data_IF_929312608534
#
_entry.id   IF_929312608534
#
_cell.length_a   1.000
_cell.length_b   1.000
_cell.length_c   1.000
_cell.angle_alpha   90.00
_cell.angle_beta   90.00
_cell.angle_gamma   90.00
#
_symmetry.space_group_name_H-M   'P 1'
#
loop_
_entity.id
_entity.type
_entity.pdbx_description
1 polymer ?
#
# COMPACT_ATOMS: atom_id res chain seq x y z
N UNK A 1 52.68 -1.10 16.93
CA UNK A 1 52.30 0.21 15.68
C UNK A 1 51.42 -0.13 15.02
N UNK A 2 50.21 0.63 15.04
CA UNK A 2 48.61 0.48 14.15
C UNK A 2 48.98 1.90 13.13
N UNK A 3 49.56 1.21 11.90
CA UNK A 3 49.76 2.58 11.06
C UNK A 3 48.29 3.00 10.98
N UNK A 4 47.59 3.84 11.55
CA UNK A 4 46.68 4.82 10.21
C UNK A 4 46.83 4.82 9.18
N UNK A 5 46.00 4.72 8.74
CA UNK A 5 45.97 4.67 7.04
C UNK A 5 44.48 6.14 7.36
N UNK A 6 45.04 6.66 6.84
CA UNK A 6 44.92 8.53 6.56
C UNK A 6 43.88 8.10 4.93
N UNK A 7 43.35 8.18 4.90
CA UNK A 7 42.81 8.01 3.34
C UNK A 7 42.29 9.38 2.91
N UNK A 8 42.91 10.03 1.14
CA UNK A 8 42.92 10.75 0.63
C UNK A 8 41.22 10.94 1.09
N UNK A 9 41.03 12.34 0.68
CA UNK A 9 39.46 13.03 0.99
C UNK A 9 39.13 12.66 -0.31
N UNK A 10 39.65 12.60 -1.54
CA UNK A 10 38.99 12.28 -2.77
C UNK A 10 38.45 10.72 -2.63
N UNK A 11 39.36 9.58 -2.11
CA UNK A 11 38.87 8.25 -2.05
C UNK A 11 37.58 8.26 -0.90
N UNK A 12 37.58 9.11 -0.12
CA UNK A 12 36.41 9.07 0.57
C UNK A 12 35.10 9.49 -0.07
N UNK A 13 35.09 10.22 -1.01
CA UNK A 13 33.68 11.32 -1.76
C UNK A 13 33.39 9.98 -2.89
N UNK A 14 34.60 9.73 -3.60
CA UNK A 14 34.38 8.44 -4.62
C UNK A 14 33.96 6.92 -3.86
N UNK A 15 34.37 6.94 -2.69
CA UNK A 15 33.52 5.94 -2.18
C UNK A 15 32.26 6.13 -1.39
N UNK A 16 31.84 7.46 -0.95
CA UNK A 16 30.06 7.35 -0.84
C UNK A 16 29.49 7.84 -2.14
N UNK A 17 29.92 8.43 -3.18
CA UNK A 17 29.33 8.53 -4.08
C UNK A 17 29.05 6.71 -4.81
N UNK A 18 30.16 5.96 -4.74
CA UNK A 18 29.64 4.69 -4.85
C UNK A 18 28.86 3.90 -4.23
N UNK A 19 29.23 4.07 -3.33
CA UNK A 19 28.19 3.51 -2.45
C UNK A 19 26.56 3.87 -2.50
N UNK A 20 26.48 5.22 -2.47
CA UNK A 20 25.28 6.06 -2.60
C UNK A 20 24.23 5.66 -3.74
N UNK A 21 25.25 5.60 -4.85
CA UNK A 21 24.68 4.99 -6.75
C UNK A 21 24.32 3.55 -6.29
N UNK A 22 25.36 2.40 -5.21
CA UNK A 22 24.82 1.22 -5.57
C UNK A 22 23.54 1.10 -4.52
N UNK A 23 23.22 1.86 -3.26
CA UNK A 23 22.18 1.79 -2.65
C UNK A 23 21.15 2.32 -2.92
N UNK A 24 21.00 3.29 -4.08
CA UNK A 24 19.78 3.67 -5.06
C UNK A 24 19.40 2.95 -6.31
N UNK A 25 20.28 2.17 -6.75
CA UNK A 25 20.35 0.90 -7.74
C UNK A 25 19.60 -0.34 -6.78
N UNK A 26 19.69 -0.69 -5.85
CA UNK A 26 19.14 -1.88 -5.16
C UNK A 26 17.95 -1.04 -4.59
N UNK A 27 17.80 -0.20 -4.24
CA UNK A 27 16.18 0.41 -3.76
C UNK A 27 15.49 0.70 -5.10
N UNK A 28 16.17 1.29 -6.05
CA UNK A 28 15.01 0.70 -7.06
C UNK A 28 14.81 -0.35 -7.84
N UNK A 29 15.79 -1.54 -7.84
CA UNK A 29 15.58 -2.62 -7.85
C UNK A 29 14.54 -3.31 -6.96
N UNK A 30 14.63 -3.31 -6.24
CA UNK A 30 13.42 -3.93 -5.00
C UNK A 30 12.55 -3.35 -4.81
N UNK A 31 12.24 -1.97 -5.66
CA UNK A 31 10.59 -1.33 -5.87
C UNK A 31 10.07 -1.36 -7.08
N UNK A 32 11.03 -2.11 -7.87
CA UNK A 32 10.44 -1.66 -9.25
C UNK A 32 9.18 -2.80 -9.79
N UNK A 33 8.62 -4.00 -8.80
CA UNK A 33 7.72 -4.36 -9.26
C UNK A 33 6.49 -4.07 -8.11
N UNK A 34 6.69 -2.92 -7.19
CA UNK A 34 5.66 -2.81 -6.19
C UNK A 34 4.76 -1.58 -7.11
N UNK A 35 3.50 -2.52 -6.69
CA UNK A 35 2.60 -1.97 -7.17
C UNK A 35 2.19 0.06 -6.79
N UNK A 36 2.97 0.32 -5.82
CA UNK A 36 2.58 1.19 -5.81
C UNK A 36 3.60 2.71 -6.17
N UNK A 37 4.08 2.05 -7.17
CA UNK A 37 5.21 2.93 -8.27
C UNK A 37 4.38 3.62 -9.51
N UNK A 38 3.21 2.96 -9.49
CA UNK A 38 2.32 2.87 -10.51
C UNK A 38 0.87 3.95 -10.14
N UNK A 39 0.86 4.55 -8.59
CA UNK A 39 -0.04 5.33 -8.35
C UNK A 39 0.63 6.75 -9.06
N UNK A 40 -0.46 7.21 -9.00
CA UNK A 40 -0.21 9.07 -9.79
C UNK A 40 -0.30 9.26 -7.88
N UNK A 41 1.25 10.64 -7.80
CA UNK A 41 0.68 11.52 -6.37
C UNK A 41 -0.40 12.06 -6.66
N UNK A 42 -1.07 12.85 -8.16
CA UNK A 42 -2.61 13.65 -8.31
C UNK A 42 -3.46 12.44 -7.94
N UNK A 43 -3.33 10.86 -8.18
CA UNK A 43 -4.63 10.39 -7.65
C UNK A 43 -4.98 10.10 -6.19
N UNK A 44 -4.25 10.55 -5.68
CA UNK A 44 -3.96 9.78 -3.96
C UNK A 44 -4.08 11.49 -3.34
N UNK A 45 -5.62 11.88 -2.28
CA UNK A 45 -5.60 13.23 -1.89
C UNK A 45 -4.44 13.55 -0.58
N UNK A 46 -4.20 14.81 -0.89
CA UNK A 46 -3.27 14.78 0.41
C UNK A 46 -3.86 14.86 1.62
N UNK A 47 -4.94 15.67 1.72
CA UNK A 47 -5.64 15.40 2.96
C UNK A 47 -7.39 15.26 3.39
N UNK A 48 -7.51 14.65 4.63
CA UNK A 48 -7.51 14.28 5.45
C UNK A 48 -7.01 13.32 5.33
N UNK A 49 -5.89 12.69 5.94
CA UNK A 49 -5.18 11.14 5.89
C UNK A 49 -6.00 10.42 6.13
N UNK A 50 -6.98 10.75 6.56
CA UNK A 50 -8.28 9.35 6.44
C UNK A 50 -8.69 8.49 5.12
N UNK A 51 -8.68 9.94 4.22
CA UNK A 51 -9.40 9.55 2.65
C UNK A 51 -7.96 9.30 1.90
N UNK A 52 -6.76 9.98 2.31
CA UNK A 52 -5.43 9.32 1.60
C UNK A 52 -4.82 8.51 1.70
N UNK A 53 -5.36 7.29 3.10
CA UNK A 53 -4.93 6.19 3.43
C UNK A 53 -6.39 5.64 2.95
N UNK A 54 -7.22 5.69 2.28
CA UNK A 54 -8.13 4.82 1.87
C UNK A 54 -8.05 4.36 -0.07
N UNK A 55 -8.06 5.65 -0.21
CA UNK A 55 -7.55 5.54 -1.90
C UNK A 55 -6.02 4.76 -2.19
N UNK A 56 -5.46 5.46 -1.17
CA UNK A 56 -4.07 4.81 -1.56
C UNK A 56 -4.05 2.78 -1.40
N UNK A 57 -4.63 2.78 -0.31
CA UNK A 57 -4.68 1.21 -0.20
C UNK A 57 -5.86 0.62 -1.32
N UNK A 58 -7.01 0.91 -1.63
CA UNK A 58 -7.91 0.68 -2.72
C UNK A 58 -6.76 -0.03 -3.92
N UNK A 59 -6.21 1.75 -4.00
CA UNK A 59 -5.53 1.87 -5.57
C UNK A 59 -4.40 0.76 -5.47
N UNK A 60 -3.89 0.72 -4.44
CA UNK A 60 -2.44 -0.22 -4.55
C UNK A 60 -2.89 -1.56 -4.32
N UNK A 61 -4.01 -2.24 -4.00
CA UNK A 61 -4.79 -3.14 -3.90
C UNK A 61 -4.24 -3.71 -2.69
N UNK A 62 -4.09 -3.21 -1.70
CA UNK A 62 -3.67 -3.40 -0.26
C UNK A 62 -4.65 -3.05 0.85
N UNK A 63 -5.91 -3.15 0.33
CA UNK A 63 -7.04 -2.83 1.07
C UNK A 63 -7.23 -4.15 2.10
N UNK A 64 -8.54 -4.04 2.26
CA UNK A 64 -8.98 -5.39 3.67
C UNK A 64 -10.45 -5.66 3.12
N UNK A 65 -10.76 -5.73 1.97
CA UNK A 65 -11.54 -6.26 1.60
C UNK A 65 -12.05 -7.87 1.11
N UNK A 66 -12.60 -8.58 0.98
CA UNK A 66 -12.93 -10.01 1.18
C UNK A 66 -12.26 -10.71 0.11
N UNK A 67 -12.02 -10.11 -1.29
CA UNK A 67 -11.42 -10.19 -2.68
C UNK A 67 -10.04 -9.97 -2.86
N UNK A 68 -9.92 -9.03 -1.68
CA UNK A 68 -8.35 -8.81 -1.10
C UNK A 68 -7.33 -10.40 -0.67
N UNK A 69 -8.38 -10.04 0.10
CA UNK A 69 -7.44 -11.01 1.62
C UNK A 69 -7.89 -12.65 0.47
N UNK A 70 -8.90 -13.05 0.27
CA UNK A 70 -9.05 -14.11 -0.62
C UNK A 70 -7.64 -14.21 -1.50
N UNK A 71 -7.53 -13.29 -2.16
CA UNK A 71 -6.31 -13.62 -2.81
C UNK A 71 -4.70 -13.95 -2.14
N UNK A 72 -4.18 -13.17 -1.28
CA UNK A 72 -3.62 -13.68 -0.05
C UNK A 72 -3.60 -14.86 0.74
N UNK A 73 -4.59 -15.55 -0.03
CA UNK A 73 -5.22 -17.17 1.15
C UNK A 73 -5.59 -16.62 2.72
N UNK A 74 -5.85 -15.32 2.72
CA UNK A 74 -5.79 -15.09 4.63
C UNK A 74 -7.76 -15.55 4.67
N UNK A 75 -8.74 -15.38 3.37
CA UNK A 75 -10.02 -15.35 3.79
C UNK A 75 -10.47 -16.73 2.80
N UNK A 76 -11.24 -17.40 3.26
CA UNK A 76 -12.04 -18.77 2.26
C UNK A 76 -12.55 -18.21 1.17
N UNK A 77 -13.26 -17.47 1.09
CA UNK A 77 -13.92 -16.66 -0.20
C UNK A 77 -13.75 -14.90 -0.44
N UNK A 78 -14.29 -15.04 -1.35
CA UNK A 78 -14.27 -13.51 -2.04
C UNK A 78 -15.04 -12.39 -2.04
N UNK A 79 -16.05 -13.42 -1.69
CA UNK A 79 -17.21 -13.01 -1.67
C UNK A 79 -17.55 -11.14 -0.13
N UNK A 80 -18.64 -11.26 -0.04
CA UNK A 80 -19.15 -9.78 0.49
C UNK A 80 -19.31 -11.00 1.86
N UNK A 81 -19.18 -10.70 2.89
CA UNK A 81 -19.43 -11.46 4.31
C UNK A 81 -20.12 -10.30 5.14
N UNK A 82 -20.63 -9.05 4.39
CA UNK A 82 -21.89 -8.38 5.13
C UNK A 82 -22.91 -8.54 4.63
N UNK A 83 -23.06 -9.07 3.46
CA UNK A 83 -24.74 -8.36 3.04
C UNK A 83 -24.25 -9.86 2.29
N UNK A 84 -25.74 -10.57 1.76
CA UNK A 84 -26.51 -11.46 1.53
C UNK A 84 -26.25 -11.91 -0.30
N UNK A 85 -26.09 -10.92 -0.74
CA UNK A 85 -25.64 -10.53 -2.27
C UNK A 85 -25.12 -11.82 -3.29
N UNK A 86 -23.88 -12.47 -2.29
CA UNK A 86 -22.66 -13.10 -2.95
C UNK A 86 -21.91 -13.05 -4.00
N UNK A 87 -22.22 -11.45 -3.88
CA UNK A 87 -21.18 -10.56 -4.81
C UNK A 87 -19.66 -10.48 -3.98
N UNK A 88 -18.98 -11.05 -5.03
CA UNK A 88 -17.69 -10.41 -4.95
C UNK A 88 -17.00 -8.86 -3.88
N UNK A 89 -16.55 -8.78 -3.16
CA UNK A 89 -16.47 -7.87 -2.19
C UNK A 89 -14.66 -7.30 -3.21
N UNK A 90 -15.20 -6.19 -3.77
CA UNK A 90 -14.08 -5.15 -4.57
C UNK A 90 -14.74 -4.11 -4.14
N UNK A 91 -14.05 -2.86 -4.73
CA UNK A 91 -14.37 -1.53 -4.44
C UNK A 91 -15.69 -1.09 -4.94
N UNK A 92 -16.01 -1.58 -6.27
CA UNK A 92 -17.71 -1.27 -6.43
C UNK A 92 -18.29 -2.21 -6.05
N UNK A 93 -18.42 -2.99 -5.43
CA UNK A 93 -19.04 -3.54 -4.59
C UNK A 93 -19.23 -2.59 -3.05
N UNK A 94 -17.67 -2.22 -2.61
CA UNK A 94 -18.19 -1.63 -1.19
C UNK A 94 -19.04 -0.14 -1.64
N UNK A 95 -18.78 0.07 -2.83
CA UNK A 95 -19.75 1.44 -2.89
C UNK A 95 -21.46 1.23 -3.34
N UNK A 96 -21.92 0.02 -3.21
CA UNK A 96 -23.14 -0.40 -3.80
C UNK A 96 -23.59 -1.26 -2.20
N UNK A 97 -22.37 -1.59 -1.42
CA UNK A 97 -23.20 -2.74 -0.51
C UNK A 97 -24.27 -2.28 0.83
N UNK A 98 -25.41 -3.35 0.94
CA UNK A 98 -26.85 -2.73 1.25
C UNK A 98 -26.42 -2.72 3.19
N UNK A 99 -25.65 -3.43 3.27
CA UNK A 99 -25.34 -3.58 4.73
C UNK A 99 -24.52 -2.37 5.20
N UNK A 100 -23.61 -1.66 4.58
CA UNK A 100 -22.72 -0.47 4.62
C UNK A 100 -23.76 0.94 5.31
N UNK A 101 -23.93 1.20 6.19
CA UNK A 101 -24.49 2.49 6.35
C UNK A 101 -23.48 4.10 5.62
N UNK A 102 -22.23 3.90 5.61
CA UNK A 102 -21.66 5.14 5.06
C UNK A 102 -21.82 5.47 3.75
N UNK A 103 -21.87 6.71 3.53
CA UNK A 103 -22.56 8.07 2.76
C UNK A 103 -21.50 7.64 1.35
N UNK A 104 -19.98 7.39 1.89
CA UNK A 104 -18.75 7.95 0.86
C UNK A 104 -18.06 6.53 1.06
N UNK A 105 -17.37 6.63 -0.53
CA UNK A 105 -16.52 5.67 -0.45
C UNK A 105 -15.41 5.32 1.00
N UNK A 106 -14.68 6.13 1.01
CA UNK A 106 -14.13 6.43 1.96
C UNK A 106 -14.88 6.01 3.62
N UNK A 107 -15.95 6.58 3.98
CA UNK A 107 -17.02 5.98 5.22
C UNK A 107 -17.19 4.66 5.34
N UNK A 108 -17.36 4.51 3.97
CA UNK A 108 -18.20 2.82 3.82
C UNK A 108 -16.57 2.07 3.82
N UNK A 109 -15.51 2.09 3.42
CA UNK A 109 -14.12 1.48 3.71
C UNK A 109 -13.74 1.45 4.98
N UNK A 110 -13.88 2.67 5.57
CA UNK A 110 -13.40 2.65 7.04
C UNK A 110 -14.87 1.90 7.92
N UNK A 111 -15.81 1.57 7.94
CA UNK A 111 -16.99 1.00 8.41
C UNK A 111 -16.56 -0.58 7.95
N UNK A 112 -16.10 -1.20 7.06
CA UNK A 112 -16.07 -2.16 6.64
C UNK A 112 -14.97 -2.84 7.45
N UNK A 113 -13.85 -1.93 7.20
CA UNK A 113 -12.62 -2.02 8.32
C UNK A 113 -13.00 -2.21 9.37
N UNK A 114 -13.86 -1.62 10.63
CA UNK A 114 -14.50 -1.95 12.18
C UNK A 114 -14.85 -2.75 12.32
N UNK A 115 -15.63 -3.46 10.93
CA UNK A 115 -16.61 -4.72 11.24
C UNK A 115 -15.50 -6.17 10.70
N UNK A 116 -14.65 -5.71 10.11
CA UNK A 116 -13.59 -6.67 9.83
C UNK A 116 -12.32 -7.33 10.78
N UNK A 117 -12.58 -6.48 12.12
CA UNK A 117 -11.43 -6.20 13.54
C UNK A 117 -12.52 -7.05 14.27
N UNK A 118 -11.98 -8.12 14.10
CA UNK A 118 -12.27 -9.15 15.55
C UNK A 118 -10.94 -9.64 16.07
#
# INVERSE_FOLDING_TARGET
MRQSRHMSPVTIERNFFITYTYTIWDLQTRTTLKSWRRVSPSSIPVKPRRDAVEAFRLTTGHDCLAAHLHRLDISTEPFCPLCDSGEVMERDHLLRCGALLGLTGVSRYWETRALFRQ
#
